data_IF_943385282165
#
_entry.id   IF_943385282165
#
_cell.length_a   1.000
_cell.length_b   1.000
_cell.length_c   1.000
_cell.angle_alpha   90.00
_cell.angle_beta   90.00
_cell.angle_gamma   90.00
#
_symmetry.space_group_name_H-M   'P 1'
#
loop_
_entity.id
_entity.type
_entity.pdbx_description
1 polymer ?
#
# COMPACT_ATOMS: atom_id res chain seq x y z
N UNK A 1 -7.42 -7.93 67.89
CA UNK A 1 -9.01 -7.48 67.58
C UNK A 1 -8.63 -7.45 66.00
N UNK A 2 -8.58 -8.52 65.48
CA UNK A 2 -9.72 -10.20 65.44
C UNK A 2 -10.70 -9.75 64.55
N UNK A 3 -11.15 -10.65 63.70
CA UNK A 3 -12.35 -10.95 63.16
C UNK A 3 -12.55 -11.55 61.46
N UNK A 4 -13.00 -12.64 61.36
CA UNK A 4 -11.88 -14.03 60.18
C UNK A 4 -12.68 -13.55 58.98
N UNK A 5 -11.91 -14.05 58.11
CA UNK A 5 -13.17 -14.74 56.49
C UNK A 5 -13.78 -15.66 56.83
N UNK A 6 -15.26 -16.05 55.87
CA UNK A 6 -15.80 -17.34 55.91
C UNK A 6 -14.97 -17.89 54.38
N UNK A 7 -14.53 -18.78 54.32
CA UNK A 7 -14.57 -19.54 52.87
C UNK A 7 -15.83 -20.34 52.86
N UNK A 8 -16.22 -20.34 51.76
CA UNK A 8 -17.25 -21.05 51.06
C UNK A 8 -16.79 -22.09 50.25
N UNK A 9 -16.49 -22.84 50.95
CA UNK A 9 -16.31 -24.31 49.59
C UNK A 9 -17.94 -24.94 49.21
N UNK A 10 -17.90 -24.79 47.79
CA UNK A 10 -19.44 -25.91 47.57
C UNK A 10 -18.53 -26.76 46.62
N UNK A 11 -18.89 -28.15 47.56
CA UNK A 11 -17.90 -29.47 46.83
C UNK A 11 -19.69 -29.99 46.30
N UNK A 12 -19.70 -30.06 44.73
CA UNK A 12 -20.91 -31.38 44.43
C UNK A 12 -20.42 -30.78 42.64
N UNK A 13 -19.94 -32.03 42.23
CA UNK A 13 -20.02 -32.57 41.01
C UNK A 13 -20.15 -33.80 40.82
N UNK A 14 -21.52 -34.31 40.74
CA UNK A 14 -21.22 -35.51 40.87
C UNK A 14 -20.95 -36.04 39.75
N UNK A 15 -20.35 -37.48 39.17
CA UNK A 15 -19.72 -37.87 38.01
C UNK A 15 -20.66 -38.90 38.08
N UNK A 16 -21.91 -39.34 37.46
CA UNK A 16 -22.47 -40.63 37.11
C UNK A 16 -23.88 -40.44 36.04
N UNK A 17 -23.35 -40.45 34.75
CA UNK A 17 -24.32 -40.54 33.63
C UNK A 17 -23.42 -41.52 32.38
N UNK A 18 -22.30 -42.37 33.12
CA UNK A 18 -22.53 -43.64 31.61
C UNK A 18 -23.09 -44.42 30.97
N UNK A 19 -23.75 -44.18 29.91
CA UNK A 19 -24.61 -44.61 29.45
C UNK A 19 -23.91 -46.15 28.68
N UNK A 20 -24.00 -47.39 28.98
CA UNK A 20 -23.88 -49.02 28.78
C UNK A 20 -24.71 -48.34 27.40
N UNK A 21 -24.16 -49.10 26.26
CA UNK A 21 -24.44 -49.47 24.78
C UNK A 21 -25.23 -50.98 24.83
N UNK A 22 -26.40 -50.92 24.34
CA UNK A 22 -27.88 -52.03 23.98
C UNK A 22 -26.69 -53.16 23.59
N UNK A 23 -26.93 -54.43 24.15
CA UNK A 23 -26.87 -55.61 24.04
C UNK A 23 -27.28 -56.59 22.89
N UNK A 24 -26.45 -56.89 21.50
CA UNK A 24 -26.97 -57.50 20.83
C UNK A 24 -27.99 -58.77 21.01
N UNK A 25 -29.12 -59.29 20.64
CA UNK A 25 -29.84 -60.01 20.75
C UNK A 25 -29.63 -61.02 19.97
N UNK A 26 -29.90 -62.63 19.97
CA UNK A 26 -29.62 -63.46 18.76
C UNK A 26 -30.23 -63.14 17.38
N UNK A 27 -29.70 -63.67 16.53
CA UNK A 27 -30.03 -63.68 15.09
C UNK A 27 -31.28 -64.70 15.03
N UNK A 28 -32.42 -64.11 14.38
CA UNK A 28 -33.93 -64.83 14.02
C UNK A 28 -33.81 -65.26 12.31
N UNK A 29 -33.50 -66.66 12.09
CA UNK A 29 -33.61 -66.84 10.29
C UNK A 29 -34.71 -66.98 9.93
N UNK A 30 -34.45 -65.76 9.05
CA UNK A 30 -35.56 -66.08 7.74
C UNK A 30 -35.37 -65.48 6.20
N UNK A 31 -35.98 -66.50 5.88
CA UNK A 31 -35.82 -67.01 4.03
C UNK A 31 -35.77 -66.81 3.21
N UNK A 32 -34.82 -66.52 1.99
CA UNK A 32 -34.11 -65.32 1.30
C UNK A 32 -35.75 -65.38 0.15
N UNK A 33 -36.51 -64.32 0.31
CA UNK A 33 -37.41 -63.90 -0.71
C UNK A 33 -36.33 -63.04 -1.86
N UNK A 34 -36.61 -63.46 -3.32
CA UNK A 34 -35.92 -62.31 -4.15
C UNK A 34 -37.01 -61.44 -3.96
N UNK A 35 -35.85 -60.45 -3.98
CA UNK A 35 -36.38 -58.69 -4.72
C UNK A 35 -35.28 -58.39 -5.43
N UNK A 36 -35.93 -57.61 -6.36
CA UNK A 36 -34.74 -57.43 -7.30
C UNK A 36 -34.24 -55.50 -6.52
N UNK A 37 -33.03 -56.01 -6.68
CA UNK A 37 -32.02 -54.57 -6.31
C UNK A 37 -32.67 -53.79 -7.49
N UNK A 38 -32.98 -52.61 -7.22
CA UNK A 38 -33.29 -51.63 -7.93
C UNK A 38 -31.68 -51.03 -7.80
N UNK A 39 -30.56 -50.75 -8.40
CA UNK A 39 -29.44 -50.01 -7.92
C UNK A 39 -30.39 -47.99 -7.94
N UNK A 40 -30.44 -47.90 -7.28
CA UNK A 40 -30.71 -46.30 -7.01
C UNK A 40 -29.20 -45.75 -7.86
N UNK A 41 -29.17 -45.49 -8.97
CA UNK A 41 -28.25 -44.53 -9.95
C UNK A 41 -28.51 -43.17 -8.82
N UNK A 42 -27.42 -42.50 -8.32
CA UNK A 42 -27.66 -41.65 -7.61
C UNK A 42 -27.02 -40.77 -8.59
N UNK A 43 -27.83 -40.28 -9.37
CA UNK A 43 -27.08 -38.52 -10.34
C UNK A 43 -26.23 -37.79 -9.49
N UNK A 44 -24.77 -38.35 -9.45
CA UNK A 44 -24.30 -36.54 -8.50
C UNK A 44 -24.16 -36.09 -9.94
N UNK A 45 -25.58 -35.04 -9.33
CA UNK A 45 -25.81 -33.44 -10.21
C UNK A 45 -24.13 -32.86 -9.39
N UNK A 46 -23.22 -33.08 -10.22
CA UNK A 46 -21.85 -32.17 -10.88
C UNK A 46 -22.78 -30.99 -10.48
N UNK A 47 -22.37 -30.50 -9.16
CA UNK A 47 -22.29 -28.85 -8.98
C UNK A 47 -21.58 -28.20 -9.69
N UNK A 48 -21.98 -26.68 -10.57
CA UNK A 48 -21.04 -26.47 -11.53
C UNK A 48 -20.10 -26.00 -10.70
N UNK A 49 -18.69 -26.34 -11.21
CA UNK A 49 -17.77 -25.51 -10.71
C UNK A 49 -18.13 -23.84 -10.92
N UNK A 50 -18.37 -23.04 -9.88
CA UNK A 50 -18.53 -21.47 -10.16
C UNK A 50 -17.22 -21.21 -10.03
N UNK A 51 -16.73 -20.72 -11.36
CA UNK A 51 -15.80 -20.12 -11.81
C UNK A 51 -15.86 -19.26 -10.65
N UNK A 52 -15.43 -18.82 -10.01
CA UNK A 52 -15.12 -17.18 -8.75
C UNK A 52 -14.13 -16.82 -9.92
N UNK A 53 -14.64 -16.02 -10.48
CA UNK A 53 -14.59 -14.78 -11.20
C UNK A 53 -13.65 -13.91 -10.22
N UNK A 54 -12.40 -14.08 -10.51
CA UNK A 54 -11.50 -13.28 -9.23
C UNK A 54 -11.70 -11.49 -9.57
N UNK A 55 -12.55 -11.49 -9.12
CA UNK A 55 -13.03 -9.81 -9.21
C UNK A 55 -12.23 -8.79 -8.59
N UNK A 56 -11.57 -8.03 -9.53
CA UNK A 56 -10.63 -7.30 -9.36
C UNK A 56 -10.72 -6.02 -7.60
N UNK A 57 -10.09 -6.03 -7.09
CA UNK A 57 -10.60 -5.34 -5.70
C UNK A 57 -11.17 -3.65 -5.86
N UNK A 58 -12.31 -3.29 -5.96
CA UNK A 58 -12.87 -2.18 -6.27
C UNK A 58 -12.04 -0.84 -5.43
N UNK A 59 -11.24 -1.10 -4.46
CA UNK A 59 -10.62 -0.21 -4.07
C UNK A 59 -9.31 -0.13 -5.06
N UNK A 60 -8.37 -0.96 -5.18
CA UNK A 60 -7.58 -0.94 -6.19
C UNK A 60 -7.92 -0.57 -7.33
N UNK A 61 -8.99 -0.72 -8.47
CA UNK A 61 -9.53 -0.22 -9.31
C UNK A 61 -10.13 0.92 -9.24
N UNK A 62 -10.49 1.52 -8.61
CA UNK A 62 -10.61 3.29 -7.99
C UNK A 62 -9.33 3.73 -8.07
N UNK A 63 -8.47 3.21 -7.37
CA UNK A 63 -6.94 3.59 -7.21
C UNK A 63 -6.48 3.82 -8.54
N UNK A 64 -6.30 2.88 -9.23
CA UNK A 64 -5.67 3.17 -10.82
C UNK A 64 -6.46 4.00 -11.49
N UNK A 65 -7.57 4.27 -11.85
CA UNK A 65 -8.35 5.32 -12.51
C UNK A 65 -8.19 6.64 -11.77
N UNK A 66 -7.99 7.06 -10.27
CA UNK A 66 -7.33 8.17 -10.03
C UNK A 66 -6.50 8.67 -10.31
N UNK A 67 -5.45 7.48 -10.37
CA UNK A 67 -4.01 7.59 -10.82
C UNK A 67 -3.90 8.11 -11.90
N UNK A 68 -4.73 7.25 -13.03
CA UNK A 68 -4.66 8.17 -14.54
C UNK A 68 -4.74 9.19 -14.63
N UNK A 69 -5.89 10.01 -13.48
CA UNK A 69 -6.32 11.69 -13.71
C UNK A 69 -5.16 12.34 -13.39
N UNK A 70 -4.23 12.24 -12.39
CA UNK A 70 -3.17 12.11 -11.54
C UNK A 70 -2.08 12.75 -12.85
N UNK A 71 -1.82 11.09 -13.42
CA UNK A 71 -0.47 11.41 -14.86
C UNK A 71 -1.03 12.25 -15.41
N UNK A 72 -2.57 12.46 -16.21
CA UNK A 72 -3.18 13.45 -17.28
C UNK A 72 -2.62 15.10 -16.55
N UNK A 73 -2.68 15.10 -15.12
CA UNK A 73 -1.88 16.81 -14.98
C UNK A 73 -0.77 17.04 -14.87
N UNK A 74 -0.10 15.36 -13.92
CA UNK A 74 1.08 15.75 -14.43
C UNK A 74 1.77 16.15 -16.23
N UNK A 75 1.66 15.45 -17.31
CA UNK A 75 1.36 15.34 -18.35
C UNK A 75 1.14 16.91 -18.63
N UNK A 76 0.69 17.52 -18.42
CA UNK A 76 -0.07 18.97 -18.56
C UNK A 76 1.18 20.02 -18.21
N UNK A 77 1.94 19.80 -17.24
CA UNK A 77 2.44 20.09 -16.37
C UNK A 77 4.25 20.13 -17.42
N UNK A 78 4.21 18.44 -17.46
CA UNK A 78 5.98 18.19 -18.87
C UNK A 78 5.42 18.77 -20.01
N UNK A 79 3.99 19.39 -20.37
CA UNK A 79 3.88 20.33 -21.72
C UNK A 79 4.17 21.92 -21.46
N UNK A 80 3.88 22.02 -20.26
CA UNK A 80 4.35 23.50 -20.38
C UNK A 80 5.45 23.69 -19.97
N UNK A 81 6.34 22.55 -19.24
CA UNK A 81 7.79 22.88 -19.34
C UNK A 81 8.33 23.09 -21.13
N UNK A 82 8.09 22.07 -21.72
CA UNK A 82 8.21 21.72 -22.79
C UNK A 82 8.01 23.29 -24.01
N UNK A 83 7.22 23.97 -23.47
CA UNK A 83 6.09 24.62 -24.36
C UNK A 83 7.16 25.84 -24.11
N UNK A 84 7.32 26.06 -23.04
CA UNK A 84 8.34 27.59 -22.14
C UNK A 84 9.31 27.28 -22.69
N UNK A 85 10.81 26.08 -22.49
CA UNK A 85 12.00 25.80 -23.38
C UNK A 85 12.06 26.33 -24.40
N UNK A 86 11.14 25.85 -25.46
CA UNK A 86 11.11 25.93 -26.98
C UNK A 86 11.06 27.45 -27.21
N UNK A 87 10.05 28.05 -26.46
CA UNK A 87 9.85 29.60 -26.76
C UNK A 87 11.01 30.71 -26.12
N UNK A 88 11.89 30.11 -24.33
CA UNK A 88 12.37 30.74 -24.41
C UNK A 88 14.10 29.96 -23.93
N UNK A 89 14.77 29.73 -24.80
CA UNK A 89 15.80 28.58 -25.04
C UNK A 89 16.88 29.43 -23.91
N UNK A 90 17.27 30.51 -24.27
CA UNK A 90 18.59 31.40 -23.76
C UNK A 90 18.02 31.20 -22.21
N UNK A 91 17.51 31.04 -22.15
CA UNK A 91 17.14 31.41 -19.81
C UNK A 91 17.40 30.00 -20.07
N UNK A 92 17.07 29.34 -20.38
CA UNK A 92 17.32 27.51 -19.85
C UNK A 92 18.98 27.27 -20.26
N UNK A 93 19.08 27.88 -21.26
CA UNK A 93 20.69 27.50 -20.98
C UNK A 93 21.80 28.41 -20.12
N UNK A 94 21.21 29.50 -19.75
CA UNK A 94 21.58 30.20 -18.52
C UNK A 94 21.49 29.49 -17.39
N UNK A 95 20.05 29.17 -16.57
CA UNK A 95 19.78 28.87 -15.81
C UNK A 95 20.05 27.29 -15.27
N UNK A 96 20.03 26.45 -16.28
CA UNK A 96 20.10 25.47 -15.79
C UNK A 96 21.78 24.78 -15.20
N UNK A 97 22.82 25.43 -15.59
CA UNK A 97 23.98 25.51 -14.85
C UNK A 97 23.87 25.55 -13.35
N UNK A 98 22.62 26.73 -12.75
CA UNK A 98 22.72 26.54 -11.62
C UNK A 98 22.52 25.27 -11.04
N UNK A 99 21.86 24.67 -11.05
CA UNK A 99 21.32 23.25 -10.40
C UNK A 99 22.27 22.37 -9.95
N UNK A 100 22.39 21.90 -8.63
CA UNK A 100 22.92 20.82 -8.06
C UNK A 100 22.88 19.54 -8.81
N UNK A 101 23.33 19.01 -9.38
CA UNK A 101 23.15 17.25 -10.52
C UNK A 101 23.62 16.58 -9.34
N UNK A 102 25.05 16.80 -8.48
CA UNK A 102 25.12 15.74 -7.73
C UNK A 102 24.30 15.05 -6.60
N UNK A 103 23.83 16.25 -5.91
CA UNK A 103 22.95 16.67 -4.49
C UNK A 103 21.55 15.91 -5.14
N UNK A 104 21.14 16.16 -6.26
CA UNK A 104 19.42 16.26 -6.72
C UNK A 104 19.60 14.51 -7.77
N UNK A 105 20.74 14.13 -7.77
CA UNK A 105 20.87 12.55 -8.15
C UNK A 105 20.77 11.46 -6.82
N UNK A 106 21.40 12.25 -6.06
CA UNK A 106 21.75 11.20 -4.46
C UNK A 106 20.16 11.42 -4.73
N UNK A 107 19.60 12.86 -3.93
CA UNK A 107 18.41 12.81 -3.41
C UNK A 107 17.27 11.92 -4.03
N UNK A 108 17.39 12.07 -5.38
CA UNK A 108 16.67 11.06 -6.14
C UNK A 108 16.80 9.44 -6.18
N UNK A 109 18.07 8.55 -6.12
CA UNK A 109 18.42 7.77 -5.71
C UNK A 109 17.68 7.32 -4.32
N UNK A 110 17.88 8.21 -3.15
CA UNK A 110 17.08 7.79 -2.16
C UNK A 110 15.71 7.57 -2.15
N UNK A 111 15.02 8.50 -3.11
CA UNK A 111 13.53 8.08 -3.06
C UNK A 111 13.29 6.87 -4.26
N UNK A 112 14.08 6.58 -4.94
CA UNK A 112 13.73 5.54 -6.29
C UNK A 112 14.34 4.06 -5.18
N UNK A 113 15.42 3.99 -4.34
CA UNK A 113 15.49 2.79 -3.09
C UNK A 113 14.29 2.66 -2.54
N UNK A 114 13.47 3.96 -1.98
CA UNK A 114 11.95 3.50 -1.01
C UNK A 114 10.86 2.95 -1.88
N UNK A 115 11.24 2.70 -3.08
CA UNK A 115 10.08 2.11 -3.56
C UNK A 115 10.37 0.76 -3.33
N UNK A 116 11.87 0.18 -3.24
CA UNK A 116 12.10 -1.14 -2.97
C UNK A 116 11.54 -1.42 -1.46
N UNK A 117 11.68 -0.57 -0.54
CA UNK A 117 11.48 -1.03 0.84
C UNK A 117 9.91 -0.59 1.20
N UNK A 118 8.92 0.28 0.43
CA UNK A 118 7.66 -0.05 -0.05
C UNK A 118 7.02 -1.59 -0.35
N UNK A 119 7.61 -1.73 -1.60
CA UNK A 119 7.61 -3.06 -2.24
C UNK A 119 7.64 -4.38 -1.45
N UNK A 120 8.66 -4.21 -0.43
CA UNK A 120 8.74 -5.26 1.07
C UNK A 120 7.93 -4.97 1.81
N UNK A 121 7.43 -3.93 2.10
CA UNK A 121 6.72 -3.56 3.02
C UNK A 121 4.79 -4.05 2.60
N UNK A 122 4.49 -3.91 1.38
CA UNK A 122 3.71 -4.88 0.72
C UNK A 122 3.68 -6.58 0.82
N UNK A 123 4.64 -6.65 0.65
CA UNK A 123 4.77 -8.19 0.53
C UNK A 123 4.80 -8.71 2.29
N UNK A 124 5.19 -7.97 2.93
CA UNK A 124 4.98 -8.32 4.37
C UNK A 124 3.00 -7.89 4.78
N UNK A 125 2.64 -7.40 4.55
CA UNK A 125 1.74 -6.78 4.52
C UNK A 125 0.74 -7.95 4.04
N UNK A 126 0.74 -8.94 2.61
CA UNK A 126 0.11 -9.72 2.04
C UNK A 126 0.20 -11.32 2.72
N UNK A 127 1.20 -11.20 3.67
CA UNK A 127 1.64 -12.26 4.31
C UNK A 127 0.87 -12.43 6.01
N UNK A 128 0.18 -11.18 5.90
CA UNK A 128 0.02 -11.21 7.11
C UNK A 128 0.50 -10.77 8.69
N UNK A 129 1.95 -10.21 8.25
CA UNK A 129 2.83 -9.90 8.92
C UNK A 129 2.60 -7.99 9.57
N UNK A 130 1.92 -7.96 10.54
CA UNK A 130 2.00 -6.37 10.65
C UNK A 130 2.79 -6.01 11.32
N UNK A 131 4.03 -6.48 11.77
CA UNK A 131 5.39 -6.47 12.54
C UNK A 131 5.94 -5.59 11.33
N UNK A 132 6.78 -6.61 10.17
CA UNK A 132 7.72 -6.77 9.37
C UNK A 132 6.78 -5.58 8.34
N UNK A 133 5.62 -5.46 8.05
CA UNK A 133 5.14 -4.07 6.83
C UNK A 133 5.33 -2.65 7.61
N UNK A 134 5.05 -2.67 8.92
CA UNK A 134 5.05 -1.47 9.75
C UNK A 134 6.64 -0.99 9.37
N UNK A 135 7.71 -2.36 9.94
CA UNK A 135 8.83 -1.65 9.72
C UNK A 135 9.44 -1.21 8.57
N UNK A 136 9.47 -1.69 7.58
CA UNK A 136 9.05 -1.72 6.01
C UNK A 136 9.19 -0.04 5.85
N UNK A 137 7.72 0.18 6.10
CA UNK A 137 6.86 1.27 5.88
C UNK A 137 7.19 2.23 6.25
N UNK A 138 7.61 2.28 7.73
CA UNK A 138 8.67 3.46 8.51
C UNK A 138 9.90 4.09 7.89
N UNK A 139 10.45 2.53 7.51
CA UNK A 139 11.78 2.82 6.46
C UNK A 139 11.69 3.60 5.17
N UNK A 140 10.23 3.58 4.58
CA UNK A 140 10.42 4.21 3.50
C UNK A 140 9.47 5.91 3.75
N UNK A 141 8.89 5.61 4.74
CA UNK A 141 8.71 6.95 5.59
C UNK A 141 9.65 7.79 5.74
N UNK A 142 10.92 7.33 6.22
CA UNK A 142 11.95 8.10 6.65
C UNK A 142 12.54 8.76 5.11
N UNK A 143 12.73 7.67 4.18
CA UNK A 143 13.51 7.94 3.53
C UNK A 143 13.13 9.01 2.31
N UNK A 144 11.28 8.95 2.30
CA UNK A 144 10.56 10.58 1.45
C UNK A 144 10.49 11.48 2.89
N UNK A 145 10.65 11.04 3.55
CA UNK A 145 10.94 12.74 4.62
C UNK A 145 12.19 13.29 3.83
N UNK A 146 13.36 12.46 4.43
CA UNK A 146 15.12 12.61 3.46
C UNK A 146 14.86 13.83 2.25
N UNK A 147 13.96 12.63 1.23
CA UNK A 147 13.88 13.79 0.31
C UNK A 147 13.13 14.72 0.03
N UNK A 148 11.74 15.07 0.82
CA UNK A 148 11.35 16.69 0.85
C UNK A 148 12.23 17.24 1.53
N UNK A 149 13.16 16.78 2.64
CA UNK A 149 14.10 17.73 3.49
C UNK A 149 15.14 18.31 2.17
N UNK A 150 15.71 17.69 1.76
CA UNK A 150 16.57 17.52 0.13
C UNK A 150 15.94 18.33 -0.52
N UNK A 151 14.79 18.29 -1.16
CA UNK A 151 13.92 19.37 -1.98
C UNK A 151 14.03 20.86 -1.03
N UNK A 152 13.73 21.00 0.02
CA UNK A 152 13.40 22.07 0.79
C UNK A 152 14.58 22.83 0.68
N UNK A 153 15.61 21.94 0.70
CA UNK A 153 17.12 22.62 0.65
C UNK A 153 17.96 23.21 -0.16
N UNK A 154 17.40 22.38 -1.45
CA UNK A 154 17.78 22.75 -2.70
C UNK A 154 16.75 24.42 -3.41
N UNK A 155 15.61 24.23 -2.55
CA UNK A 155 14.64 25.45 -2.90
C UNK A 155 15.81 26.58 -2.12
N UNK A 156 15.94 26.71 -1.08
CA UNK A 156 16.39 27.37 -0.38
C UNK A 156 17.89 28.05 -0.84
N UNK A 157 18.62 27.13 -1.48
CA UNK A 157 19.67 27.41 -1.89
C UNK A 157 19.91 28.02 -3.25
N UNK A 158 18.89 27.45 -4.15
CA UNK A 158 18.34 28.48 -5.71
C UNK A 158 17.38 30.05 -5.48
N UNK A 159 16.73 30.07 -4.24
CA UNK A 159 15.93 31.51 -4.30
C UNK A 159 17.23 32.02 -3.74
N UNK A 160 18.54 31.43 -2.90
CA UNK A 160 19.58 32.32 -2.75
C UNK A 160 20.39 33.06 -3.55
N UNK A 161 20.49 32.13 -4.73
CA UNK A 161 21.05 32.50 -6.11
C UNK A 161 20.45 33.47 -6.87
N UNK A 162 18.88 34.07 -6.15
CA UNK A 162 17.94 34.89 -6.84
C UNK A 162 16.82 34.02 -8.00
N UNK A 163 17.15 32.52 -7.99
CA UNK A 163 16.07 32.11 -8.52
C UNK A 163 14.69 31.83 -7.73
N UNK A 164 13.71 32.87 -7.99
CA UNK A 164 12.49 32.37 -7.33
C UNK A 164 11.23 32.38 -8.00
N UNK A 165 9.88 32.09 -7.64
CA UNK A 165 9.24 31.46 -8.11
C UNK A 165 8.70 33.01 -9.92
N UNK A 166 8.75 34.18 -9.23
CA UNK A 166 8.54 35.23 -10.24
C UNK A 166 9.92 35.89 -11.00
N UNK A 167 10.55 35.29 -10.82
CA UNK A 167 12.22 36.21 -11.79
C UNK A 167 12.16 35.59 -13.15
N UNK A 168 12.00 34.55 -13.64
CA UNK A 168 11.96 34.24 -14.42
C UNK A 168 10.51 32.83 -15.27
N UNK A 169 10.34 33.11 -16.46
CA UNK A 169 9.46 31.80 -16.84
C UNK A 169 10.25 29.95 -16.60
N UNK A 170 11.68 30.17 -16.02
CA UNK A 170 12.13 28.92 -15.75
C UNK A 170 11.76 28.76 -14.53
N UNK A 171 12.21 29.59 -13.49
CA UNK A 171 11.54 29.75 -12.11
C UNK A 171 10.34 29.11 -11.91
N UNK A 172 9.38 30.01 -13.06
CA UNK A 172 7.75 29.62 -12.53
C UNK A 172 7.37 28.37 -12.78
N UNK A 173 8.15 27.97 -14.17
CA UNK A 173 7.84 26.40 -13.99
C UNK A 173 8.22 25.32 -13.71
N UNK A 174 9.89 25.35 -13.21
CA UNK A 174 10.44 24.28 -12.04
C UNK A 174 10.12 24.62 -10.52
N UNK A 175 9.25 25.90 -9.99
CA UNK A 175 8.68 25.51 -8.93
C UNK A 175 7.60 25.36 -8.80
N UNK A 176 6.51 25.22 -10.07
CA UNK A 176 5.22 25.15 -9.81
C UNK A 176 4.99 23.35 -10.08
N UNK A 177 5.98 22.58 -11.13
CA UNK A 177 6.32 21.09 -11.43
C UNK A 177 6.73 20.59 -10.41
N UNK A 178 7.77 20.61 -10.03
CA UNK A 178 8.24 20.51 -9.00
C UNK A 178 7.81 20.05 -7.33
N UNK A 179 7.49 21.47 -7.05
CA UNK A 179 6.32 21.50 -5.78
C UNK A 179 5.04 20.98 -5.50
N UNK A 180 4.13 20.86 -7.10
CA UNK A 180 3.01 20.04 -6.94
C UNK A 180 3.91 18.48 -6.98
N UNK A 181 4.76 18.10 -7.25
CA UNK A 181 5.35 16.48 -6.92
C UNK A 181 5.52 16.04 -5.42
N UNK A 182 6.41 17.49 -4.91
CA UNK A 182 6.56 17.54 -3.38
C UNK A 182 5.31 17.72 -2.83
N UNK A 183 4.80 18.46 -3.22
CA UNK A 183 2.97 17.87 -2.52
C UNK A 183 2.71 16.44 -2.37
N UNK A 184 2.32 15.89 -3.76
CA UNK A 184 2.33 14.63 -3.63
C UNK A 184 2.66 13.96 -2.89
N UNK A 185 4.36 13.64 -2.88
CA UNK A 185 5.25 13.33 -2.46
C UNK A 185 4.95 13.24 -0.54
N UNK A 186 4.47 14.78 -0.14
CA UNK A 186 3.51 14.92 1.32
C UNK A 186 2.59 14.30 2.25
N UNK A 187 1.92 14.33 0.26
CA UNK A 187 0.79 13.47 0.54
C UNK A 187 0.35 11.66 0.95
N UNK A 188 1.74 11.24 -0.17
CA UNK A 188 1.95 9.96 0.62
C UNK A 188 2.51 9.36 1.90
N UNK A 189 3.29 10.45 2.11
CA UNK A 189 4.22 10.17 3.34
C UNK A 189 2.78 10.32 4.82
N UNK A 190 1.61 11.19 4.69
CA UNK A 190 0.65 11.09 5.38
C UNK A 190 -0.21 9.88 5.34
N UNK A 191 -0.49 9.27 3.85
CA UNK A 191 -1.23 8.36 3.81
C UNK A 191 -0.27 6.75 4.39
N UNK A 192 0.80 6.99 4.59
CA UNK A 192 1.79 5.91 5.12
C UNK A 192 1.66 6.08 6.70
N UNK A 193 1.89 7.52 7.35
CA UNK A 193 1.15 7.90 8.96
C UNK A 193 -0.08 6.70 8.99
N UNK A 194 -0.44 7.48 8.26
CA UNK A 194 -2.55 6.56 8.22
C UNK A 194 -2.03 5.30 8.42
N UNK A 195 -1.70 4.46 7.55
CA UNK A 195 -1.77 3.18 7.44
C UNK A 195 -0.93 2.59 8.36
N UNK A 196 0.14 2.99 9.04
CA UNK A 196 1.27 2.78 10.36
C UNK A 196 -0.02 2.73 11.63
N UNK A 197 -0.39 4.27 11.61
CA UNK A 197 -1.23 4.33 13.00
C UNK A 197 -2.33 3.52 12.97
N UNK A 198 -3.09 3.42 12.09
CA UNK A 198 -4.57 2.36 11.83
C UNK A 198 -3.57 0.95 11.98
N UNK A 199 -3.09 0.49 11.71
CA UNK A 199 -2.04 -0.80 12.01
C UNK A 199 -1.86 -0.99 13.78
N UNK A 200 -1.64 0.08 14.61
CA UNK A 200 -1.28 -0.22 15.87
C UNK A 200 -2.60 0.28 16.59
N UNK A 201 -3.92 0.93 16.27
CA UNK A 201 -4.90 0.98 16.67
C UNK A 201 -5.78 -0.13 16.24
N UNK A 202 -5.45 -1.53 15.79
CA UNK A 202 -6.42 -2.98 15.35
C UNK A 202 -5.98 -3.74 15.92
N UNK A 203 -6.11 -4.45 17.37
CA UNK A 203 -6.14 -5.75 18.10
C UNK A 203 -5.87 -6.80 16.61
N UNK A 204 -6.45 -6.86 15.48
CA UNK A 204 -6.45 -7.99 14.82
C UNK A 204 -6.31 -7.46 13.07
N UNK A 205 -4.89 -8.05 12.58
CA UNK A 205 -4.59 -7.19 11.21
C UNK A 205 -5.91 -8.10 10.28
N UNK A 206 -5.75 -7.43 9.42
CA UNK A 206 -7.29 -8.37 8.42
C UNK A 206 -6.47 -8.05 6.96
N UNK A 207 -7.48 -8.79 5.91
CA UNK A 207 -7.00 -8.83 4.57
C UNK A 207 -7.38 -7.07 4.21
N UNK A 208 -8.88 -6.53 4.98
CA UNK A 208 -8.88 -5.38 4.22
C UNK A 208 -7.86 -4.07 4.30
N UNK A 209 -6.60 -4.68 5.45
CA UNK A 209 -5.33 -3.57 6.29
C UNK A 209 -4.90 -3.77 5.09
N UNK A 210 -4.80 -5.15 4.84
CA UNK A 210 -3.15 -5.56 3.62
C UNK A 210 -3.83 -4.96 2.22
N UNK A 211 -5.01 -4.77 1.72
CA UNK A 211 -5.87 -3.64 0.75
C UNK A 211 -4.88 -2.53 0.74
N UNK A 212 -5.41 -1.57 2.35
CA UNK A 212 -5.15 -0.10 2.16
C UNK A 212 -3.32 -0.09 2.02
N UNK A 213 -2.53 -1.11 2.78
CA UNK A 213 -1.40 -0.64 2.71
C UNK A 213 -0.67 -1.17 1.16
N UNK A 214 -1.73 -1.90 0.34
CA UNK A 214 -1.38 -2.13 -1.23
C UNK A 214 -1.48 -0.65 -2.02
N UNK A 215 -2.64 -0.05 -1.59
CA UNK A 215 -3.44 0.97 -2.21
C UNK A 215 -2.68 2.01 -2.20
N UNK A 216 -2.02 2.26 -1.20
CA UNK A 216 -0.85 3.31 -0.62
C UNK A 216 0.50 3.11 -1.39
N UNK A 217 0.60 2.11 -1.73
CA UNK A 217 2.11 1.55 -2.40
C UNK A 217 1.99 2.00 -3.57
N UNK A 218 0.70 1.56 -4.52
CA UNK A 218 0.34 2.16 -6.23
C UNK A 218 0.35 3.72 -6.15
N UNK A 219 0.12 4.48 -5.02
CA UNK A 219 0.70 5.88 -5.42
C UNK A 219 1.68 6.10 -5.11
N UNK A 220 2.46 5.71 -4.30
CA UNK A 220 4.11 5.82 -3.48
C UNK A 220 4.57 5.27 -5.07
N UNK A 221 4.76 4.19 -5.40
CA UNK A 221 4.84 3.66 -7.18
C UNK A 221 4.89 4.96 -8.22
N UNK A 222 3.78 5.26 -8.11
CA UNK A 222 3.04 6.31 -9.11
C UNK A 222 4.43 7.93 -8.92
N UNK A 223 4.20 7.66 -7.37
CA UNK A 223 4.73 9.44 -6.90
C UNK A 223 6.09 9.12 -7.87
N UNK A 224 7.00 8.24 -7.50
CA UNK A 224 8.31 7.96 -7.47
C UNK A 224 8.11 7.58 -9.45
N UNK A 225 7.79 7.20 -9.72
CA UNK A 225 7.99 7.33 -11.65
C UNK A 225 7.71 9.05 -12.06
N UNK A 226 6.67 9.54 -11.37
CA UNK A 226 6.78 10.64 -12.09
C UNK A 226 7.97 11.89 -11.49
N UNK A 227 8.56 11.10 -10.69
CA UNK A 227 9.72 12.09 -10.32
C UNK A 227 11.05 11.75 -11.17
N UNK A 228 10.62 10.08 -11.37
CA UNK A 228 12.00 9.65 -12.28
C UNK A 228 11.98 10.71 -13.82
N UNK A 229 11.03 10.96 -14.12
CA UNK A 229 10.35 11.24 -15.35
C UNK A 229 10.61 13.34 -15.07
N UNK A 230 10.52 13.49 -14.23
CA UNK A 230 10.37 15.29 -13.68
C UNK A 230 12.28 15.56 -13.57
N UNK A 231 12.90 13.91 -12.70
CA UNK A 231 14.73 14.94 -13.03
C UNK A 231 15.26 14.39 -14.20
N UNK A 232 14.84 13.37 -15.28
CA UNK A 232 15.05 13.17 -16.34
C UNK A 232 14.94 14.56 -16.92
N UNK A 233 13.74 15.04 -17.20
CA UNK A 233 13.90 16.14 -17.82
C UNK A 233 14.14 17.97 -17.15
N UNK A 234 14.13 17.94 -16.31
CA UNK A 234 15.17 19.35 -15.61
C UNK A 234 16.06 18.84 -15.59
N UNK A 235 16.95 17.91 -14.98
CA UNK A 235 18.42 17.66 -14.97
C UNK A 235 19.25 17.22 -16.07
N UNK A 236 18.67 16.49 -16.91
CA UNK A 236 19.55 15.36 -17.91
C UNK A 236 19.07 16.15 -19.54
N UNK A 237 17.50 16.58 -19.91
CA UNK A 237 17.62 16.79 -21.15
C UNK A 237 17.99 18.88 -20.91
N UNK A 238 19.28 19.16 -21.00
CA UNK A 238 19.93 20.12 -21.02
C UNK A 238 19.68 21.15 -22.69
#
# INVERSE_FOLDING_TARGET
MSEPVPQDVNPDCDSSHVRKPPQNGPPSTHKPGSFATIRRVTTATATPAQHSVDRPNLASVGTIVWLSSELMFFAALFAMYFTHRSVNPDIWAETTPMLNIPFSATNTLILVLSSVTCQMGVWAAERLDPQKMRFWYIITFFMGSVFIGGQVMEYSALVREGLTLSSSSYGSVFYLTTGFHGLHVTGGLVAFLFVIAASYARKRYSHAMATRAVVVSYYWHFVDVVWIGLFAMIYLIK
#
